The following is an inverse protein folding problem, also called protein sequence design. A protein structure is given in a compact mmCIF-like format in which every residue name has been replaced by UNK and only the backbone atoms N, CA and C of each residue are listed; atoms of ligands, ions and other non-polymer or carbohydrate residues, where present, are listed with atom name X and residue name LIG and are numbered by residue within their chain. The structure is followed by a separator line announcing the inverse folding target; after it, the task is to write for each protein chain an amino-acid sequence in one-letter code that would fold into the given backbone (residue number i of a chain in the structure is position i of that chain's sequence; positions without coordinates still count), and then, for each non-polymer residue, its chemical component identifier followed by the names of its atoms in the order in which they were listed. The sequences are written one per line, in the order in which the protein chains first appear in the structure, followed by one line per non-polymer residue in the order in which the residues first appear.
data_IF_829596794146
#
_entry.id   IF_829596794146
#
_cell.length_a   1.000
_cell.length_b   1.000
_cell.length_c   1.000
_cell.angle_alpha   90.00
_cell.angle_beta   90.00
_cell.angle_gamma   90.00
#
_symmetry.space_group_name_H-M   'P 1'
#
loop_
_entity.id
_entity.type
_entity.pdbx_description
1 polymer ?
#
# COMPACT_ATOMS: atom_id res chain seq x y z
N UNK A 1 11.55 -40.42 -72.42
CA UNK A 1 11.15 -41.10 -71.27
C UNK A 1 12.07 -41.12 -70.27
N UNK A 2 12.93 -40.52 -70.14
CA UNK A 2 14.02 -40.41 -69.25
C UNK A 2 14.16 -39.31 -68.81
N UNK A 3 13.68 -37.63 -69.10
CA UNK A 3 13.19 -36.93 -68.75
C UNK A 3 11.67 -36.80 -67.67
N UNK A 4 11.03 -37.13 -68.04
CA UNK A 4 10.23 -37.36 -66.66
C UNK A 4 9.96 -38.02 -65.69
N UNK A 5 10.89 -39.03 -65.70
CA UNK A 5 11.81 -40.07 -64.33
C UNK A 5 12.30 -39.11 -63.65
N UNK A 6 13.33 -38.22 -63.77
CA UNK A 6 14.14 -37.42 -62.87
C UNK A 6 13.66 -36.41 -62.56
N UNK A 7 12.20 -35.46 -63.17
CA UNK A 7 11.00 -34.60 -62.47
C UNK A 7 10.28 -35.29 -61.47
N UNK A 8 9.92 -36.60 -61.44
CA UNK A 8 9.44 -36.70 -60.31
C UNK A 8 10.17 -37.24 -59.11
N UNK A 9 11.68 -38.05 -59.64
CA UNK A 9 12.26 -38.13 -58.13
C UNK A 9 13.19 -36.39 -57.55
N UNK A 10 13.15 -35.60 -58.36
CA UNK A 10 13.57 -33.84 -57.90
C UNK A 10 12.15 -33.84 -57.45
N UNK A 11 10.99 -34.03 -57.61
CA UNK A 11 9.40 -33.43 -57.00
C UNK A 11 9.32 -34.30 -55.52
N UNK A 12 9.88 -35.64 -55.41
CA UNK A 12 9.68 -36.17 -54.16
C UNK A 12 11.07 -35.74 -53.30
N UNK A 13 12.16 -35.85 -53.73
CA UNK A 13 13.32 -35.32 -52.99
C UNK A 13 12.45 -33.74 -52.09
N UNK A 14 12.40 -33.29 -53.03
CA UNK A 14 11.68 -31.88 -52.63
C UNK A 14 10.66 -31.65 -52.05
N UNK A 15 9.78 -32.89 -51.61
CA UNK A 15 8.67 -33.11 -50.73
C UNK A 15 8.91 -33.38 -49.62
N UNK A 16 10.20 -34.42 -49.42
CA UNK A 16 10.72 -34.95 -47.86
C UNK A 16 11.71 -33.73 -47.25
N UNK A 17 12.35 -33.00 -48.56
CA UNK A 17 13.01 -32.28 -47.95
C UNK A 17 11.90 -31.10 -47.25
N UNK A 18 11.17 -31.01 -47.85
CA UNK A 18 9.99 -29.78 -47.18
C UNK A 18 9.33 -30.65 -46.08
N UNK A 19 9.00 -31.54 -45.65
CA UNK A 19 8.46 -32.89 -44.61
C UNK A 19 9.43 -32.51 -43.15
N UNK A 20 10.69 -32.48 -43.80
CA UNK A 20 11.72 -32.16 -42.53
C UNK A 20 11.73 -31.01 -42.03
N UNK A 21 11.78 -29.92 -43.24
CA UNK A 21 12.03 -28.86 -42.23
C UNK A 21 10.51 -28.05 -41.57
N UNK A 22 9.48 -28.84 -41.22
CA UNK A 22 8.53 -28.81 -40.37
C UNK A 22 8.30 -29.11 -38.89
N UNK A 23 9.74 -29.43 -38.44
CA UNK A 23 9.84 -30.36 -36.97
C UNK A 23 10.22 -29.38 -35.69
N UNK A 24 10.32 -27.91 -36.12
CA UNK A 24 11.26 -27.46 -35.25
C UNK A 24 9.88 -26.88 -34.66
N UNK A 25 8.93 -27.67 -33.49
CA UNK A 25 7.98 -27.17 -32.71
C UNK A 25 8.81 -26.90 -31.56
N UNK A 26 9.66 -25.53 -31.08
CA UNK A 26 10.26 -25.67 -29.67
C UNK A 26 8.96 -25.45 -28.97
N UNK A 27 8.64 -26.56 -28.01
CA UNK A 27 7.92 -27.20 -27.08
C UNK A 27 8.14 -25.87 -25.94
N UNK A 28 7.08 -24.83 -26.41
CA UNK A 28 6.94 -23.74 -25.04
C UNK A 28 7.00 -24.61 -23.80
N UNK A 29 7.71 -24.19 -23.08
CA UNK A 29 7.95 -24.25 -21.32
C UNK A 29 6.40 -23.71 -21.05
N UNK A 30 5.55 -24.82 -20.31
CA UNK A 30 4.67 -24.41 -19.81
C UNK A 30 5.41 -23.65 -18.60
N UNK A 31 4.78 -22.72 -18.58
CA UNK A 31 4.90 -21.36 -17.05
C UNK A 31 4.10 -21.31 -15.76
N UNK A 32 4.83 -21.52 -14.73
CA UNK A 32 4.41 -21.93 -13.59
C UNK A 32 3.64 -20.66 -12.88
N UNK A 33 2.24 -20.65 -12.83
CA UNK A 33 1.92 -19.46 -11.91
C UNK A 33 1.31 -19.73 -11.47
N UNK A 34 1.23 -19.03 -9.82
CA UNK A 34 0.85 -19.03 -8.32
C UNK A 34 0.14 -17.99 -8.46
N UNK A 35 -0.70 -17.92 -7.52
CA UNK A 35 -1.68 -16.75 -6.81
C UNK A 35 -1.46 -16.81 -5.18
N UNK A 36 -1.56 -15.50 -4.67
CA UNK A 36 -0.97 -15.25 -3.64
C UNK A 36 -1.96 -14.22 -2.65
N UNK A 37 -2.51 -14.00 -1.51
CA UNK A 37 -3.49 -13.32 -0.66
C UNK A 37 -2.39 -12.47 0.21
N UNK A 38 -1.76 -11.66 -0.30
CA UNK A 38 -0.64 -10.80 0.99
C UNK A 38 -1.74 -10.23 1.78
N UNK A 39 -2.31 -9.98 2.06
CA UNK A 39 -4.04 -9.66 3.14
C UNK A 39 -3.86 -10.78 4.02
N UNK A 40 -4.50 -11.27 3.01
CA UNK A 40 -4.77 -12.37 4.29
C UNK A 40 -3.27 -13.47 4.80
N UNK A 41 -2.22 -12.90 4.27
CA UNK A 41 -1.50 -13.72 4.76
C UNK A 41 -0.33 -12.42 5.76
N UNK A 42 -0.51 -11.28 5.93
CA UNK A 42 -0.46 -10.31 6.69
C UNK A 42 -0.80 -10.41 8.14
N UNK A 43 -2.61 -10.88 7.59
CA UNK A 43 -3.45 -10.84 8.60
C UNK A 43 -3.17 -12.11 9.64
N UNK A 44 -2.44 -13.13 9.30
CA UNK A 44 -2.31 -14.48 10.50
C UNK A 44 -0.56 -14.07 10.79
N UNK A 45 0.29 -13.06 10.53
CA UNK A 45 1.60 -12.84 10.80
C UNK A 45 1.12 -12.30 12.24
N UNK A 46 1.64 -13.08 13.43
CA UNK A 46 1.69 -12.30 15.35
C UNK A 46 1.97 -10.92 15.02
N UNK A 47 3.55 -10.66 14.19
CA UNK A 47 3.66 -8.84 14.65
C UNK A 47 3.36 -8.14 13.42
N UNK A 48 2.69 -9.01 12.69
CA UNK A 48 1.75 -7.57 11.93
C UNK A 48 0.40 -7.24 12.90
N UNK A 49 0.08 -8.18 13.57
CA UNK A 49 -1.01 -7.96 14.15
C UNK A 49 -1.01 -6.85 15.31
N UNK A 50 0.31 -7.31 15.77
CA UNK A 50 0.76 -6.51 16.90
C UNK A 50 1.03 -4.98 16.66
N UNK A 51 1.85 -4.79 15.26
CA UNK A 51 2.31 -3.54 14.73
C UNK A 51 0.59 -2.85 14.79
N UNK A 52 -0.17 -3.26 13.93
CA UNK A 52 -1.56 -3.24 14.02
C UNK A 52 -1.93 -2.38 15.04
N UNK A 53 -2.25 -3.08 15.94
CA UNK A 53 -2.26 -2.72 17.67
C UNK A 53 -1.72 -1.50 18.05
N UNK A 54 -0.50 -1.83 17.63
CA UNK A 54 0.69 -0.45 18.24
C UNK A 54 -0.18 1.11 17.60
N UNK A 55 -0.23 0.60 16.48
CA UNK A 55 -0.62 2.05 15.36
C UNK A 55 -2.17 2.83 15.77
N UNK A 56 -2.81 1.51 16.16
CA UNK A 56 -4.59 1.76 16.60
C UNK A 56 -4.20 2.60 17.60
N UNK A 57 -3.69 1.96 18.77
CA UNK A 57 -3.66 2.82 19.95
C UNK A 57 -3.11 4.17 19.57
N UNK A 58 -1.99 4.17 19.30
CA UNK A 58 -1.47 6.08 18.92
C UNK A 58 -2.74 6.55 18.29
N UNK A 59 -3.09 5.87 17.27
CA UNK A 59 -3.86 7.10 16.68
C UNK A 59 -5.27 7.21 17.29
N UNK A 60 -5.76 6.49 18.13
CA UNK A 60 -6.53 6.94 19.03
C UNK A 60 -6.36 7.89 20.11
N UNK A 61 -5.16 7.52 20.90
CA UNK A 61 -4.35 8.39 21.85
C UNK A 61 -4.56 10.05 21.16
N UNK A 62 -4.15 9.89 19.47
CA UNK A 62 -3.50 11.39 18.93
C UNK A 62 -5.45 11.91 18.81
N UNK A 63 -6.23 11.65 18.48
CA UNK A 63 -7.92 11.76 17.79
C UNK A 63 -8.21 12.62 19.26
N UNK A 64 -8.36 11.43 20.49
CA UNK A 64 -8.55 11.78 21.69
C UNK A 64 -7.93 13.51 22.05
N UNK A 65 -6.54 13.81 21.76
CA UNK A 65 -5.99 14.65 22.07
C UNK A 65 -6.60 15.75 21.39
N UNK A 66 -6.63 15.75 20.04
CA UNK A 66 -7.67 16.59 19.23
C UNK A 66 -9.11 16.89 19.44
N UNK A 67 -9.74 15.82 20.34
CA UNK A 67 -11.14 15.97 20.58
C UNK A 67 -11.25 16.87 21.58
N UNK A 68 -10.42 17.02 22.40
CA UNK A 68 -9.97 17.36 23.94
C UNK A 68 -9.68 19.09 23.60
N UNK A 69 -8.86 19.31 22.60
CA UNK A 69 -8.18 20.42 22.18
C UNK A 69 -9.71 21.27 21.16
N UNK A 70 -10.33 20.69 20.46
CA UNK A 70 -11.51 20.80 19.45
C UNK A 70 -12.70 21.73 20.61
N UNK A 71 -12.90 20.51 21.77
CA UNK A 71 -14.13 20.58 22.86
C UNK A 71 -13.26 22.05 23.97
N UNK A 72 -12.33 22.15 23.77
CA UNK A 72 -11.77 23.08 24.77
C UNK A 72 -11.83 24.59 23.55
N UNK A 73 -11.56 24.87 22.42
CA UNK A 73 -11.87 26.03 21.84
C UNK A 73 -13.34 26.16 21.76
N UNK A 74 -14.39 25.38 21.55
CA UNK A 74 -15.66 25.42 21.17
C UNK A 74 -16.07 25.94 22.79
N UNK A 75 -15.69 25.04 24.10
CA UNK A 75 -16.36 25.83 25.42
C UNK A 75 -15.67 26.84 25.42
N UNK A 76 -14.35 27.81 25.25
CA UNK A 76 -14.08 28.93 25.13
C UNK A 76 -14.95 30.19 24.24
N UNK A 77 -14.83 29.43 23.24
CA UNK A 77 -15.84 30.67 22.30
C UNK A 77 -17.05 30.90 23.02
N UNK A 78 -17.89 30.00 23.35
CA UNK A 78 -19.27 29.93 23.92
C UNK A 78 -19.06 30.65 25.38
N UNK A 79 -18.16 30.40 26.42
CA UNK A 79 -18.03 31.08 27.71
C UNK A 79 -17.52 32.59 27.71
N UNK A 80 -16.86 33.20 26.12
CA UNK A 80 -16.75 34.24 25.55
C UNK A 80 -17.58 34.93 25.02
N UNK A 81 -18.46 34.65 24.38
CA UNK A 81 -20.16 35.21 23.78
C UNK A 81 -20.82 35.49 24.70
N UNK A 82 -20.67 34.89 26.09
CA UNK A 82 -21.63 34.74 27.14
C UNK A 82 -21.38 36.09 28.23
N UNK A 83 -20.04 36.18 28.63
CA UNK A 83 -19.32 36.99 29.14
C UNK A 83 -19.12 38.58 28.18
N UNK A 84 -18.91 38.13 26.81
CA UNK A 84 -18.53 39.95 26.14
C UNK A 84 -19.56 40.39 26.86
N UNK A 85 -20.35 40.74 27.05
CA UNK A 85 -21.31 42.41 27.31
C UNK A 85 -20.94 42.92 29.01
N UNK A 86 -19.71 41.85 29.87
CA UNK A 86 -19.21 42.08 31.25
C UNK A 86 -17.94 42.18 31.22
N UNK A 87 -17.32 41.86 30.04
CA UNK A 87 -16.17 41.75 30.08
C UNK A 87 -15.49 43.23 29.22
N UNK A 88 -14.54 44.42 29.68
CA UNK A 88 -13.60 45.00 29.20
C UNK A 88 -13.35 44.51 28.15
N UNK A 89 -12.90 45.77 26.89
CA UNK A 89 -12.39 45.16 25.58
C UNK A 89 -11.22 44.63 25.65
N UNK A 90 -10.40 45.15 26.35
CA UNK A 90 -8.90 44.36 26.19
C UNK A 90 -8.95 42.88 26.66
N UNK A 91 -9.51 42.49 27.85
CA UNK A 91 -9.98 41.26 27.96
C UNK A 91 -10.46 40.53 27.32
N UNK A 92 -11.58 40.87 26.23
CA UNK A 92 -12.27 40.65 24.99
C UNK A 92 -11.53 40.57 23.97
N UNK A 93 -10.26 41.46 23.54
CA UNK A 93 -8.92 40.92 23.07
C UNK A 93 -8.74 40.13 23.15
N UNK A 94 -8.01 39.69 24.32
CA UNK A 94 -6.92 38.46 24.98
C UNK A 94 -7.97 37.83 24.98
N UNK A 95 -8.93 36.73 24.96
CA UNK A 95 -9.46 36.01 25.02
C UNK A 95 -9.54 35.54 23.43
N UNK A 96 -9.87 36.08 22.48
CA UNK A 96 -9.88 35.94 20.82
C UNK A 96 -8.88 35.51 20.94
N UNK A 97 -7.62 36.35 21.01
CA UNK A 97 -6.18 35.89 20.45
C UNK A 97 -6.14 34.29 21.27
N UNK A 98 -6.49 34.22 22.76
CA UNK A 98 -5.97 32.84 23.17
C UNK A 98 -6.75 31.60 22.31
N UNK A 99 -8.19 32.12 21.87
CA UNK A 99 -9.06 30.92 20.92
C UNK A 99 -7.91 30.90 20.06
N UNK A 100 -7.94 32.18 19.14
CA UNK A 100 -7.06 31.70 17.63
C UNK A 100 -5.92 31.26 17.71
N UNK A 101 -5.24 31.38 18.74
CA UNK A 101 -3.49 30.44 18.57
C UNK A 101 -3.93 28.97 19.30
N UNK A 102 -4.92 28.38 20.11
CA UNK A 102 -5.66 27.29 20.27
C UNK A 102 -6.10 26.94 18.86
N UNK A 103 -6.81 27.45 18.19
CA UNK A 103 -6.89 26.63 16.79
C UNK A 103 -6.15 26.27 15.95
N UNK A 104 -5.05 27.65 16.20
CA UNK A 104 -3.91 27.55 14.77
C UNK A 104 -2.94 25.77 15.57
N UNK A 105 -2.78 25.87 16.78
CA UNK A 105 -2.10 24.64 17.34
C UNK A 105 -2.86 23.15 17.33
N UNK A 106 -4.12 23.67 17.27
CA UNK A 106 -5.56 22.34 17.07
C UNK A 106 -5.46 21.78 15.19
N UNK A 107 -5.24 23.21 14.05
CA UNK A 107 -4.01 23.03 12.54
C UNK A 107 -3.44 21.90 12.36
N UNK A 108 -2.72 22.92 13.42
CA UNK A 108 -0.76 22.23 12.98
C UNK A 108 -0.68 21.02 14.01
N UNK A 109 -1.54 20.50 14.43
CA UNK A 109 -1.67 19.25 15.41
C UNK A 109 -2.12 18.27 14.63
N UNK A 110 -3.40 18.43 13.67
CA UNK A 110 -3.87 18.38 12.97
C UNK A 110 -2.88 17.12 11.74
N UNK A 111 -2.47 18.46 11.06
CA UNK A 111 -1.31 18.07 9.78
C UNK A 111 0.09 17.37 10.30
N UNK A 112 0.10 17.51 11.50
CA UNK A 112 1.47 16.86 12.07
C UNK A 112 1.05 15.43 11.97
N UNK A 113 0.05 14.71 12.79
CA UNK A 113 -0.59 13.81 13.33
C UNK A 113 -1.18 13.12 12.44
N UNK A 114 -1.88 13.47 10.84
CA UNK A 114 -2.84 12.72 10.30
C UNK A 114 -2.35 13.82 8.55
N UNK A 115 -1.42 14.77 8.24
CA UNK A 115 -1.21 15.18 7.10
C UNK A 115 -0.33 13.86 6.23
N UNK A 116 -0.28 14.67 5.01
CA UNK A 116 0.20 12.94 3.92
C UNK A 116 1.45 12.96 4.03
N UNK A 117 2.32 13.06 4.85
CA UNK A 117 3.74 12.63 5.29
C UNK A 117 3.53 13.15 7.28
N UNK A 118 2.05 12.32 8.35
CA UNK A 118 2.95 13.03 9.54
C UNK A 118 2.77 11.27 10.00
N UNK A 119 2.82 11.92 11.17
CA UNK A 119 3.28 10.81 12.61
C UNK A 119 2.36 9.33 12.08
N UNK A 120 1.26 9.22 11.69
CA UNK A 120 0.40 8.54 11.42
C UNK A 120 0.88 8.00 10.34
N UNK A 121 1.00 8.43 9.34
CA UNK A 121 2.02 7.71 7.92
C UNK A 121 3.36 7.22 8.27
N UNK A 122 4.68 7.46 8.99
CA UNK A 122 5.34 7.66 9.31
C UNK A 122 5.58 6.39 10.41
N UNK A 123 4.99 6.26 11.17
CA UNK A 123 4.54 5.09 12.34
C UNK A 123 4.05 3.67 11.51
N UNK A 124 3.39 3.78 10.73
CA UNK A 124 2.92 3.01 9.92
C UNK A 124 3.99 2.26 8.77
N UNK A 125 4.68 3.18 8.37
CA UNK A 125 5.85 2.92 7.88
C UNK A 125 7.03 1.98 8.37
N UNK A 126 7.45 2.58 9.59
CA UNK A 126 7.90 2.08 10.51
C UNK A 126 7.90 0.62 10.90
N UNK A 127 6.63 0.38 11.41
CA UNK A 127 6.36 -0.92 11.61
C UNK A 127 5.75 -1.55 11.01
N UNK A 128 5.10 -1.36 10.29
CA UNK A 128 4.52 -2.28 8.69
C UNK A 128 5.95 -2.60 7.81
N UNK A 129 6.47 -1.62 7.46
CA UNK A 129 7.32 -1.90 6.07
C UNK A 129 8.44 -3.18 6.29
N UNK A 130 9.10 -3.35 8.13
CA UNK A 130 9.94 -4.26 7.86
C UNK A 130 9.43 -5.89 7.97
N UNK A 131 7.98 -6.02 8.23
CA UNK A 131 7.07 -7.28 8.12
C UNK A 131 6.98 -7.71 6.74
N UNK A 132 6.42 -6.78 6.52
CA UNK A 132 6.10 -7.11 4.33
C UNK A 132 7.19 -7.17 3.68
N UNK A 133 8.48 -6.59 4.05
CA UNK A 133 9.69 -6.85 3.47
C UNK A 133 10.17 -8.43 3.86
N UNK A 134 9.80 -8.87 5.15
CA UNK A 134 10.17 -10.25 5.89
C UNK A 134 9.05 -11.42 4.85
N UNK A 135 8.10 -10.79 4.61
CA UNK A 135 7.26 -11.61 3.49
C UNK A 135 7.50 -11.56 2.29
N UNK A 136 7.73 -10.84 1.69
CA UNK A 136 8.43 -10.57 0.79
C UNK A 136 9.35 -11.23 0.06
N UNK A 137 11.00 -11.15 1.28
CA UNK A 137 11.85 -12.13 1.08
C UNK A 137 10.91 -13.82 1.38
N UNK A 138 10.71 -14.09 2.32
CA UNK A 138 10.19 -15.28 2.44
C UNK A 138 9.00 -15.83 1.08
N UNK A 139 8.55 -15.45 0.17
CA UNK A 139 7.30 -15.39 -0.76
C UNK A 139 8.92 -15.56 -2.45
N UNK A 140 9.90 -14.87 -2.05
CA UNK A 140 10.73 -14.76 -3.14
C UNK A 140 11.27 -16.32 -3.03
N UNK A 141 11.71 -16.66 -1.65
CA UNK A 141 12.29 -18.05 -1.59
C UNK A 141 11.84 -19.04 -2.22
N UNK A 142 10.48 -18.90 -1.92
CA UNK A 142 9.12 -20.24 -2.22
C UNK A 142 9.33 -20.15 -3.66
N UNK A 143 9.16 -19.28 -4.34
CA UNK A 143 8.85 -19.14 -5.84
C UNK A 143 10.68 -19.37 -6.40
N UNK A 144 11.79 -19.09 -5.80
CA UNK A 144 12.60 -19.57 -6.26
C UNK A 144 12.62 -21.40 -6.74
N UNK A 145 12.18 -21.62 -4.84
CA UNK A 145 12.64 -23.14 -4.59
C UNK A 145 11.97 -24.04 -5.56
N UNK A 146 10.25 -23.36 -6.00
CA UNK A 146 9.22 -24.20 -6.53
C UNK A 146 9.13 -24.30 -8.24
N UNK A 147 10.09 -22.42 -8.37
CA UNK A 147 10.12 -22.71 -9.78
C UNK A 147 9.20 -21.92 -10.91
N UNK A 148 8.43 -21.26 -9.98
CA UNK A 148 7.47 -20.17 -10.27
C UNK A 148 7.88 -19.28 -11.73
N UNK A 149 6.73 -19.37 -12.45
CA UNK A 149 7.14 -17.87 -13.43
C UNK A 149 6.88 -16.59 -12.50
N UNK A 150 5.57 -16.53 -12.79
CA UNK A 150 4.53 -15.51 -12.40
C UNK A 150 3.95 -15.71 -10.92
N UNK A 151 3.66 -14.88 -10.29
CA UNK A 151 3.05 -14.78 -8.68
C UNK A 151 2.44 -13.40 -9.06
N UNK A 152 0.98 -13.68 -8.86
CA UNK A 152 -0.17 -12.37 -8.62
C UNK A 152 -0.72 -12.37 -7.09
N UNK A 153 -0.53 -11.35 -7.20
CA UNK A 153 -1.54 -11.15 -5.78
C UNK A 153 -2.76 -10.71 -6.35
N UNK A 154 -3.96 -11.40 -5.32
CA UNK A 154 -5.44 -11.31 -5.38
C UNK A 154 -6.31 -10.23 -4.96
N UNK A 155 -5.33 -9.49 -3.45
CA UNK A 155 -6.03 -8.87 -2.41
C UNK A 155 -5.95 -7.30 -3.18
#
# INVERSE_FOLDING_TARGET
MILLKHRKIILNVFLYLFLLSGSHITAQKAQRIAYIDMEYILENVPEYLEAQNTLNSKVTKWRSSLDKLSRFIEKSKTDLANERAILTNDLILEKEDEILLKQEELRRLESLYFGPNGDMFLLRKQLVKPIQDQVYNSLKDIVAKRKYDFVFDKS
#
